data_IF_762109589810
#
_entry.id   IF_762109589810
#
_cell.length_a   1.000
_cell.length_b   1.000
_cell.length_c   1.000
_cell.angle_alpha   90.00
_cell.angle_beta   90.00
_cell.angle_gamma   90.00
#
_symmetry.space_group_name_H-M   'P 1'
#
loop_
_entity.id
_entity.type
_entity.pdbx_description
1 polymer ?
#
# COMPACT_ATOMS: atom_id res chain seq x y z
N UNK A 1 -2.81 -27.32 -14.54
CA UNK A 1 -1.61 -27.02 -13.07
C UNK A 1 -0.78 -25.99 -13.32
N UNK A 2 0.55 -25.75 -14.18
CA UNK A 2 1.98 -25.14 -14.64
C UNK A 2 1.53 -23.70 -14.91
N UNK A 3 0.33 -23.66 -16.18
CA UNK A 3 0.01 -22.17 -16.56
C UNK A 3 -0.39 -21.76 -15.17
N UNK A 4 -1.35 -22.22 -14.94
CA UNK A 4 -2.13 -21.38 -13.22
C UNK A 4 -0.83 -20.80 -12.21
N UNK A 5 0.13 -21.44 -12.43
CA UNK A 5 1.27 -20.95 -11.44
C UNK A 5 1.76 -20.01 -12.30
N UNK A 6 2.41 -20.37 -12.94
CA UNK A 6 2.73 -18.88 -14.19
C UNK A 6 1.85 -17.57 -13.99
N UNK A 7 0.40 -17.80 -14.52
CA UNK A 7 -0.17 -16.11 -14.25
C UNK A 7 -0.18 -16.16 -12.97
N UNK A 8 0.02 -16.52 -11.90
CA UNK A 8 -0.18 -16.59 -10.29
C UNK A 8 1.18 -16.01 -10.01
N UNK A 9 1.99 -16.23 -10.44
CA UNK A 9 3.17 -15.43 -10.65
C UNK A 9 3.37 -14.88 -11.25
N UNK A 10 3.05 -14.00 -12.51
CA UNK A 10 3.07 -12.77 -13.29
C UNK A 10 2.70 -12.13 -12.67
N UNK A 11 1.12 -12.07 -12.54
CA UNK A 11 0.15 -11.48 -11.81
C UNK A 11 0.59 -10.90 -9.84
N UNK A 12 1.55 -11.77 -9.33
CA UNK A 12 2.10 -10.95 -8.35
C UNK A 12 3.16 -10.51 -8.53
N UNK A 13 3.90 -11.03 -9.31
CA UNK A 13 5.34 -10.24 -9.78
C UNK A 13 4.70 -8.56 -10.89
N UNK A 14 3.62 -8.47 -11.17
CA UNK A 14 3.30 -7.13 -11.61
C UNK A 14 2.95 -5.93 -10.27
N UNK A 15 2.56 -6.98 -9.19
CA UNK A 15 1.88 -6.62 -8.19
C UNK A 15 3.30 -5.73 -7.17
N UNK A 16 4.52 -6.71 -6.82
CA UNK A 16 5.55 -6.57 -6.73
C UNK A 16 6.92 -5.39 -7.25
N UNK A 17 6.50 -5.34 -8.69
CA UNK A 17 7.49 -4.51 -9.63
C UNK A 17 6.21 -2.91 -9.25
N UNK A 18 5.22 -2.87 -9.28
CA UNK A 18 4.28 -1.45 -9.11
C UNK A 18 4.77 -1.24 -7.82
N UNK A 19 4.90 -1.58 -6.77
CA UNK A 19 5.14 -1.57 -5.18
C UNK A 19 7.06 -1.10 -5.14
N UNK A 20 7.85 -1.71 -5.61
CA UNK A 20 9.16 -1.18 -6.19
C UNK A 20 9.43 -0.07 -6.84
N UNK A 21 8.49 0.50 -8.13
CA UNK A 21 8.65 1.31 -8.59
C UNK A 21 8.11 2.37 -7.74
N UNK A 22 6.95 2.50 -7.00
CA UNK A 22 6.83 3.48 -6.39
C UNK A 22 8.22 3.81 -5.67
N UNK A 23 8.54 3.34 -5.01
CA UNK A 23 9.94 3.18 -3.90
C UNK A 23 10.87 4.00 -4.54
N UNK A 24 11.42 3.13 -5.86
CA UNK A 24 12.85 3.48 -6.98
C UNK A 24 12.07 5.03 -7.10
N UNK A 25 10.81 5.84 -7.46
CA UNK A 25 10.46 6.76 -7.55
C UNK A 25 10.86 8.06 -6.41
N UNK A 26 11.13 7.59 -5.20
CA UNK A 26 10.73 8.35 -4.07
C UNK A 26 12.10 8.38 -3.56
N UNK A 27 12.76 7.71 -3.80
CA UNK A 27 14.47 7.05 -3.69
C UNK A 27 14.86 8.16 -5.15
N UNK A 28 15.01 8.14 -6.60
CA UNK A 28 15.27 8.76 -7.26
C UNK A 28 15.03 10.23 -7.40
N UNK A 29 13.78 10.57 -6.50
CA UNK A 29 13.46 12.22 -6.71
C UNK A 29 14.16 13.08 -4.84
N UNK A 30 14.27 12.10 -4.38
CA UNK A 30 14.21 12.71 -2.83
C UNK A 30 15.59 12.22 -2.19
N UNK A 31 16.27 11.09 -2.68
CA UNK A 31 17.38 10.28 -2.33
C UNK A 31 17.12 10.11 -0.56
N UNK A 32 15.75 9.86 -0.33
CA UNK A 32 15.05 9.37 1.33
C UNK A 32 14.96 8.15 0.79
N UNK A 33 15.08 6.77 1.87
CA UNK A 33 14.69 5.41 1.95
C UNK A 33 13.64 5.89 2.68
N UNK A 34 12.73 5.15 2.31
CA UNK A 34 11.46 5.35 2.99
C UNK A 34 10.84 3.98 3.42
N UNK A 35 10.99 3.23 4.43
CA UNK A 35 10.43 2.03 5.16
C UNK A 35 9.02 1.89 5.63
N UNK A 36 8.67 3.20 5.33
CA UNK A 36 6.86 3.06 5.93
C UNK A 36 6.42 2.56 4.37
N UNK A 37 7.10 3.20 3.44
CA UNK A 37 6.41 2.84 2.06
C UNK A 37 5.11 1.41 2.19
N UNK A 38 5.39 0.22 2.61
CA UNK A 38 4.64 -0.96 3.09
C UNK A 38 3.54 -0.57 3.82
N UNK A 39 3.52 0.18 4.70
CA UNK A 39 2.27 0.30 5.37
C UNK A 39 1.37 1.65 5.03
N UNK A 40 2.23 2.36 4.57
CA UNK A 40 0.95 3.09 3.10
C UNK A 40 0.48 2.17 2.49
N UNK A 41 0.77 1.43 1.63
CA UNK A 41 0.71 0.14 0.88
C UNK A 41 -0.96 -0.83 1.69
N UNK A 42 -0.75 -0.93 2.80
CA UNK A 42 -1.51 -1.48 3.93
C UNK A 42 -2.50 -0.85 4.14
N UNK A 43 -2.27 0.70 4.78
CA UNK A 43 -3.41 1.50 4.52
C UNK A 43 -4.24 1.87 3.36
N UNK A 44 -3.62 1.66 2.71
CA UNK A 44 -4.61 2.05 0.73
C UNK A 44 -5.61 0.86 0.95
N UNK A 45 -4.77 -0.52 1.26
CA UNK A 45 -5.85 -1.50 1.21
C UNK A 45 -6.68 -1.70 2.33
N UNK A 46 -6.62 -1.13 3.31
CA UNK A 46 -8.01 -1.11 4.36
C UNK A 46 -8.77 0.05 3.96
N UNK A 47 -8.10 1.00 3.45
CA UNK A 47 -9.62 2.47 3.61
C UNK A 47 -10.23 1.70 2.01
N UNK A 48 -9.62 0.86 1.09
CA UNK A 48 -10.35 0.12 0.09
C UNK A 48 -11.20 -0.60 0.54
N UNK A 49 -10.76 -1.48 1.24
CA UNK A 49 -12.09 -2.61 2.23
C UNK A 49 -12.82 -2.16 2.99
N UNK A 50 -12.54 -0.58 3.78
CA UNK A 50 -13.71 -0.08 4.14
C UNK A 50 -14.73 0.81 3.68
N UNK A 51 -14.46 0.73 2.01
CA UNK A 51 -14.90 2.04 1.42
C UNK A 51 -16.08 0.89 1.05
N UNK A 52 -15.53 -0.23 0.68
CA UNK A 52 -16.33 -1.58 -0.01
C UNK A 52 -17.45 -1.87 1.28
N UNK A 53 -16.95 -2.11 2.81
CA UNK A 53 -17.99 -2.70 3.82
C UNK A 53 -19.03 -1.64 4.05
N UNK A 54 -18.37 -0.52 4.11
CA UNK A 54 -19.40 1.06 4.32
C UNK A 54 -20.14 1.32 4.08
N UNK A 55 -20.01 1.02 2.94
CA UNK A 55 -20.88 2.07 1.37
C UNK A 55 -21.29 1.20 0.06
N UNK A 56 -20.67 -0.37 0.02
CA UNK A 56 -21.28 -1.23 -0.90
C UNK A 56 -20.20 -0.13 -2.09
N UNK A 57 -19.41 -0.04 -2.18
CA UNK A 57 -18.50 0.84 -3.70
C UNK A 57 -17.76 -0.25 -3.69
N UNK A 58 -17.39 -0.63 -5.19
CA UNK A 58 -16.58 -1.83 -6.06
C UNK A 58 -15.12 -1.03 -5.62
N UNK A 59 -14.26 -2.04 -5.65
CA UNK A 59 -12.98 -1.64 -4.82
C UNK A 59 -12.21 -0.78 -6.31
N UNK A 60 -12.75 -1.18 -7.57
CA UNK A 60 -11.90 -0.18 -8.62
C UNK A 60 -12.79 1.39 -8.34
N UNK A 61 -13.91 1.71 -8.52
CA UNK A 61 -14.35 2.61 -7.84
C UNK A 61 -13.86 3.62 -6.55
N UNK A 62 -13.60 2.82 -5.29
CA UNK A 62 -12.61 2.96 -4.66
C UNK A 62 -11.40 3.40 -4.69
N UNK A 63 -10.79 3.03 -5.83
CA UNK A 63 -9.20 3.38 -5.99
C UNK A 63 -9.08 4.89 -6.08
N UNK A 64 -9.40 5.82 -6.85
CA UNK A 64 -9.37 7.33 -7.01
C UNK A 64 -9.18 7.73 -5.72
N UNK A 65 -10.47 7.45 -4.58
CA UNK A 65 -10.57 7.98 -2.81
C UNK A 65 -9.61 7.10 -2.47
N UNK A 66 -9.49 6.40 -2.41
CA UNK A 66 -8.16 5.83 -1.61
C UNK A 66 -6.69 6.35 -2.29
N UNK A 67 -6.60 6.71 -2.93
CA UNK A 67 -5.28 7.36 -3.69
C UNK A 67 -5.36 8.81 -3.22
N UNK A 68 -6.83 9.35 -2.94
CA UNK A 68 -6.83 10.95 -2.80
C UNK A 68 -6.41 11.01 -1.21
N UNK A 69 -6.78 9.90 -0.41
CA UNK A 69 -6.14 9.94 1.12
C UNK A 69 -4.89 9.78 1.01
N UNK A 70 -4.42 9.02 0.97
CA UNK A 70 -3.29 8.10 1.49
C UNK A 70 -2.22 9.30 0.39
N UNK A 71 -2.71 9.82 -0.73
CA UNK A 71 -2.33 11.00 -0.78
C UNK A 71 -1.63 12.49 -0.67
N UNK A 72 -2.85 12.80 0.28
CA UNK A 72 -2.88 13.77 1.71
C UNK A 72 -2.24 13.47 2.72
N UNK A 73 -2.31 12.10 3.12
CA UNK A 73 -1.44 11.39 4.34
C UNK A 73 -0.20 11.89 4.06
N UNK A 74 0.41 11.23 2.97
CA UNK A 74 2.06 11.50 2.75
C UNK A 74 2.08 12.82 1.99
N UNK A 75 1.67 13.58 1.75
CA UNK A 75 2.08 15.00 1.61
C UNK A 75 1.90 15.51 3.03
N UNK A 76 1.21 15.18 4.44
CA UNK A 76 1.10 16.00 5.24
C UNK A 76 2.26 15.27 6.15
N UNK A 77 2.93 14.09 6.00
CA UNK A 77 3.88 13.39 6.73
C UNK A 77 5.03 14.23 6.03
N UNK A 78 5.25 14.15 4.65
CA UNK A 78 6.45 14.65 4.17
C UNK A 78 6.70 16.20 4.47
N UNK A 79 5.51 16.93 4.34
CA UNK A 79 5.60 18.47 4.57
C UNK A 79 6.05 18.67 6.14
N UNK A 80 5.69 17.67 7.42
CA UNK A 80 5.61 18.31 8.59
C UNK A 80 6.87 17.55 9.57
N UNK A 81 6.98 16.20 8.44
CA UNK A 81 8.27 15.27 9.33
C UNK A 81 9.31 15.24 8.39
N UNK A 82 8.76 14.70 7.57
CA UNK A 82 10.26 14.44 6.24
C UNK A 82 11.21 15.63 6.01
N UNK A 83 10.58 16.84 5.52
CA UNK A 83 10.84 18.56 5.20
C UNK A 83 11.69 18.79 6.46
N UNK A 84 11.98 18.39 7.83
CA UNK A 84 12.82 18.71 8.78
C UNK A 84 14.15 17.68 8.49
N UNK A 85 14.06 17.14 8.11
CA UNK A 85 15.37 16.03 8.20
C UNK A 85 15.90 15.70 6.82
N UNK A 86 15.35 15.90 5.97
CA UNK A 86 15.70 15.93 4.35
C UNK A 86 16.99 16.24 4.30
N UNK A 87 17.59 17.10 4.84
CA UNK A 87 18.98 17.70 4.91
C UNK A 87 19.68 17.13 5.53
N UNK A 88 19.60 16.40 6.48
CA UNK A 88 20.27 15.81 7.09
C UNK A 88 20.54 13.90 6.77
N UNK A 89 21.31 13.70 7.72
CA UNK A 89 22.07 11.91 7.43
C UNK A 89 21.24 11.65 6.82
N UNK A 90 21.41 10.72 5.75
CA UNK A 90 20.50 9.49 5.56
C UNK A 90 19.96 8.57 6.83
N UNK A 91 20.79 8.41 7.41
CA UNK A 91 20.57 7.62 8.69
C UNK A 91 19.62 7.86 9.35
N UNK A 92 18.91 9.39 9.33
CA UNK A 92 18.42 10.64 10.55
C UNK A 92 17.08 10.05 9.73
N UNK A 93 17.00 9.75 8.41
CA UNK A 93 15.44 10.24 7.37
C UNK A 93 14.98 8.41 7.49
N UNK A 94 16.29 7.42 7.89
CA UNK A 94 15.71 6.53 7.70
C UNK A 94 15.52 5.87 9.11
N UNK A 95 15.57 6.44 9.67
CA UNK A 95 15.32 6.21 11.50
C UNK A 95 13.95 6.88 11.38
N UNK A 96 13.34 8.09 11.11
CA UNK A 96 12.07 8.83 11.01
C UNK A 96 11.43 7.86 10.28
N UNK A 97 11.58 7.23 9.18
CA UNK A 97 10.50 6.58 7.78
C UNK A 97 10.21 5.52 8.88
N UNK A 98 11.28 4.59 9.21
CA UNK A 98 11.18 3.72 10.63
C UNK A 98 10.22 3.59 11.62
N UNK A 99 10.22 4.91 12.48
CA UNK A 99 9.52 5.15 13.17
C UNK A 99 7.71 5.68 12.90
N UNK A 100 7.78 6.23 11.75
CA UNK A 100 6.42 6.17 11.03
C UNK A 100 5.69 4.71 10.82
N UNK A 101 6.83 3.87 10.55
CA UNK A 101 6.59 2.38 10.28
C UNK A 101 5.56 2.38 11.21
N UNK A 102 6.64 2.04 11.89
CA UNK A 102 5.94 1.65 13.85
C UNK A 102 4.61 1.97 14.45
N UNK A 103 4.74 3.32 13.93
CA UNK A 103 3.27 4.13 14.32
C UNK A 103 2.55 3.56 13.66
N UNK A 104 2.33 4.10 12.01
CA UNK A 104 1.36 3.46 11.24
C UNK A 104 0.93 1.93 11.87
N UNK A 105 1.89 1.20 11.67
CA UNK A 105 1.75 -0.56 12.13
C UNK A 105 0.79 -0.67 13.79
N UNK A 106 1.06 -0.43 14.14
CA UNK A 106 0.54 0.01 16.14
C UNK A 106 -1.06 0.69 15.69
N UNK A 107 -1.10 1.87 15.26
CA UNK A 107 -2.53 2.43 14.84
C UNK A 107 -3.42 1.26 14.82
N UNK A 108 -2.96 0.78 13.12
CA UNK A 108 -3.18 0.07 12.78
C UNK A 108 -3.97 -1.34 13.60
N UNK A 109 -2.98 -2.04 13.52
CA UNK A 109 -3.33 -3.17 14.98
C UNK A 109 -4.60 -2.64 16.10
N UNK A 110 -4.38 -1.68 16.64
CA UNK A 110 -5.18 -0.89 17.55
C UNK A 110 -6.78 -0.55 16.90
N UNK A 111 -6.92 -0.04 15.69
CA UNK A 111 -8.12 -0.02 15.18
C UNK A 111 -8.66 -0.81 14.37
N UNK A 112 -7.55 -1.83 14.01
CA UNK A 112 -8.42 -3.06 13.07
C UNK A 112 -8.36 -4.62 13.65
N UNK A 113 -7.25 -4.52 14.35
CA UNK A 113 -6.85 -6.07 15.02
C UNK A 113 -6.19 -6.54 13.75
N UNK A 114 -5.45 -7.67 14.09
CA UNK A 114 -4.60 -8.46 13.51
C UNK A 114 -4.97 -9.41 12.21
N UNK A 115 -6.68 -9.74 12.42
CA UNK A 115 -7.25 -10.11 11.13
C UNK A 115 -7.27 -9.94 10.21
N UNK A 116 -6.76 -10.85 9.29
CA UNK A 116 -7.15 -11.22 7.49
C UNK A 116 -8.39 -10.77 7.45
N UNK A 117 -8.78 -9.62 6.39
CA UNK A 117 -10.12 -9.19 5.88
C UNK A 117 -9.59 -9.68 4.60
N UNK A 118 -10.70 -10.30 3.88
CA UNK A 118 -10.43 -10.32 2.51
C UNK A 118 -11.92 -9.23 1.70
N UNK A 119 -11.57 -8.43 0.86
CA UNK A 119 -12.88 -8.34 -0.15
C UNK A 119 -13.32 -9.54 -0.70
N UNK A 120 -14.71 -9.70 -0.58
CA UNK A 120 -15.14 -10.56 -1.44
C UNK A 120 -16.35 -9.70 -2.69
N UNK A 121 -15.90 -9.75 -3.41
CA UNK A 121 -16.67 -9.20 -5.12
C UNK A 121 -17.22 -10.45 -5.75
N UNK A 122 -18.69 -10.17 -6.18
CA UNK A 122 -19.21 -11.27 -6.82
C UNK A 122 -18.37 -11.86 -7.97
N UNK A 123 -17.63 -11.13 -8.42
CA UNK A 123 -16.72 -11.40 -9.85
C UNK A 123 -14.93 -12.01 -9.36
N UNK A 124 -14.72 -12.04 -8.14
CA UNK A 124 -13.63 -12.84 -7.51
C UNK A 124 -13.85 -14.63 -7.94
N UNK A 125 -14.93 -15.10 -7.78
CA UNK A 125 -14.61 -16.41 -8.23
C UNK A 125 -15.33 -16.80 -9.54
N UNK A 126 -15.21 -15.69 -10.61
CA UNK A 126 -14.98 -15.87 -12.32
C UNK A 126 -13.55 -16.55 -12.15
N UNK A 127 -13.78 -17.78 -12.47
CA UNK A 127 -12.87 -18.90 -12.86
C UNK A 127 -12.61 -19.29 -14.51
N UNK A 128 -11.53 -18.33 -14.99
CA UNK A 128 -11.31 -18.61 -16.13
C UNK A 128 -10.65 -19.68 -16.46
N UNK A 129 -11.63 -20.91 -16.95
CA UNK A 129 -11.07 -22.27 -17.45
C UNK A 129 -10.55 -22.31 -18.73
N UNK A 130 -9.40 -21.94 -18.95
CA UNK A 130 -8.43 -22.07 -20.14
C UNK A 130 -8.19 -23.65 -20.37
N UNK A 131 -9.10 -24.51 -21.38
CA UNK A 131 -8.45 -25.85 -21.69
C UNK A 131 -8.83 -26.55 -20.31
N UNK A 132 -9.79 -27.37 -20.48
CA UNK A 132 -10.23 -28.48 -19.86
C UNK A 132 -10.23 -29.15 -18.44
#
# INVERSE_FOLDING_TARGET
MLTQVIINGLLKGGLYALMAMGMSMIWGVMNIINIAHGSFIMLGAYITYWLFTGFGMDPFVSLPLSMAVIFLLGWLIQKYLINLVVQADIFITLLLTFGIELLINNLALLFWTADVRKVQVGYGAANFQFFG
#
